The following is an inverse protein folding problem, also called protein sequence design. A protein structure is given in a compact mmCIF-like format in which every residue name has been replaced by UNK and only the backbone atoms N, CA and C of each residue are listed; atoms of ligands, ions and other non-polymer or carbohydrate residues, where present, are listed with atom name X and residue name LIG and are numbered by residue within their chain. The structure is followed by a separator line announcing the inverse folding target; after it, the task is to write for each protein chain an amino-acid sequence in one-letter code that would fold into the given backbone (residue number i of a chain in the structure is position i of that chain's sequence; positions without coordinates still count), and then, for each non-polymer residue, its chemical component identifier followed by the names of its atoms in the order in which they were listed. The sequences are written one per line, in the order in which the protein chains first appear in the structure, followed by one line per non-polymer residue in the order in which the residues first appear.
data_IF_291259237374
#
_entry.id   IF_291259237374
#
_cell.length_a   1.000
_cell.length_b   1.000
_cell.length_c   1.000
_cell.angle_alpha   90.00
_cell.angle_beta   90.00
_cell.angle_gamma   90.00
#
_symmetry.space_group_name_H-M   'P 1'
#
loop_
_entity.id
_entity.type
_entity.pdbx_description
1 polymer ?
#
# COMPACT_ATOMS: atom_id res chain seq x y z
N UNK A 1 -11.36 18.83 -2.82
CA UNK A 1 -11.68 18.01 -1.38
C UNK A 1 -9.92 17.79 -0.88
N UNK A 2 -10.21 17.96 0.66
CA UNK A 2 -9.05 17.85 0.87
C UNK A 2 -9.02 15.92 1.09
N UNK A 3 -7.24 16.30 0.85
CA UNK A 3 -6.57 14.61 0.72
C UNK A 3 -6.64 14.62 1.78
N UNK A 4 -6.88 12.75 1.90
CA UNK A 4 -7.19 11.37 2.96
C UNK A 4 -6.11 10.93 3.20
N UNK A 5 -5.72 10.84 4.60
CA UNK A 5 -4.83 9.72 4.64
C UNK A 5 -5.37 8.84 5.78
N UNK A 6 -4.57 7.49 5.51
CA UNK A 6 -5.01 6.44 6.86
C UNK A 6 -3.66 6.13 7.60
N UNK A 7 -3.98 5.38 8.46
CA UNK A 7 -2.92 5.23 9.57
C UNK A 7 -3.51 4.54 11.03
N UNK A 8 -2.40 3.83 11.53
CA UNK A 8 -2.53 3.58 13.02
C UNK A 8 -1.98 4.63 13.92
N UNK A 9 -2.40 4.96 14.96
CA UNK A 9 -2.14 6.24 15.27
C UNK A 9 -2.02 6.27 17.20
N UNK A 10 -2.90 5.54 17.72
CA UNK A 10 -2.94 5.59 19.12
C UNK A 10 -3.60 4.42 19.75
N UNK A 11 -3.10 4.00 20.91
CA UNK A 11 -4.64 3.03 21.33
C UNK A 11 -6.16 3.99 22.00
N UNK A 12 -7.12 3.41 22.44
CA UNK A 12 -7.95 4.12 22.95
C UNK A 12 -7.79 4.48 24.31
N UNK A 13 -6.35 4.78 25.13
CA UNK A 13 -6.46 5.32 26.11
C UNK A 13 -5.38 6.43 25.85
N UNK A 14 -5.02 6.68 24.82
CA UNK A 14 -4.27 7.40 24.19
C UNK A 14 -2.96 7.05 25.01
N UNK A 15 -2.28 5.80 24.51
CA UNK A 15 -1.01 5.66 24.82
C UNK A 15 -0.86 4.84 23.85
N UNK A 16 0.89 4.48 23.88
CA UNK A 16 1.61 3.76 22.84
C UNK A 16 1.46 2.35 22.79
N UNK A 17 1.12 2.09 23.92
CA UNK A 17 1.12 0.07 24.24
C UNK A 17 0.07 0.14 25.32
N UNK A 18 -0.23 -1.22 25.39
CA UNK A 18 -1.14 -1.61 26.88
C UNK A 18 -2.72 -1.32 26.67
N UNK A 19 -3.28 -0.98 25.59
CA UNK A 19 -4.53 -1.00 25.06
C UNK A 19 -4.87 -2.74 24.93
N UNK A 20 -6.46 -2.29 24.84
CA UNK A 20 -6.86 -3.92 24.55
C UNK A 20 -6.67 -4.22 22.86
N UNK A 21 -6.99 -5.42 22.80
CA UNK A 21 -6.87 -6.03 21.00
C UNK A 21 -7.79 -5.66 19.92
N UNK A 22 -7.54 -5.05 19.05
CA UNK A 22 -8.61 -4.90 17.64
C UNK A 22 -9.05 -3.28 18.31
N UNK A 23 -9.71 -2.25 17.45
CA UNK A 23 -10.21 -0.88 17.27
C UNK A 23 -11.48 -1.23 18.90
N UNK A 24 -11.11 0.16 19.35
CA UNK A 24 -11.78 0.57 20.65
C UNK A 24 -12.54 1.57 20.58
N UNK A 25 -12.08 1.94 19.78
CA UNK A 25 -12.90 4.01 19.93
C UNK A 25 -12.94 4.39 18.44
N UNK A 26 -12.63 3.75 17.55
CA UNK A 26 -13.11 3.92 15.95
C UNK A 26 -11.87 5.01 15.28
N UNK A 27 -10.44 5.12 16.41
CA UNK A 27 -9.69 6.13 16.25
C UNK A 27 -8.26 5.48 16.04
N UNK A 28 -8.01 4.51 16.24
CA UNK A 28 -6.33 4.00 16.60
C UNK A 28 -5.72 3.34 15.15
N UNK A 29 -6.99 2.58 14.75
CA UNK A 29 -6.88 2.58 13.20
C UNK A 29 -7.69 2.91 12.11
N UNK A 30 -7.51 4.48 11.94
CA UNK A 30 -8.55 5.22 11.35
C UNK A 30 -8.09 6.24 10.16
N UNK A 31 -9.53 6.44 9.04
CA UNK A 31 -8.69 7.38 8.19
C UNK A 31 -8.54 9.07 9.09
N UNK A 32 -8.12 10.04 8.19
CA UNK A 32 -8.46 11.53 8.45
C UNK A 32 -7.98 12.51 7.40
N UNK A 33 -7.90 13.95 7.47
CA UNK A 33 -7.91 14.34 6.36
C UNK A 33 -6.05 14.39 6.61
N UNK A 34 -5.38 14.91 5.38
CA UNK A 34 -4.24 14.91 5.65
C UNK A 34 -4.04 16.47 6.33
N UNK A 35 -2.75 16.97 6.81
CA UNK A 35 -2.25 17.58 7.81
C UNK A 35 -0.64 18.12 8.03
N UNK A 36 -0.15 19.08 8.04
CA UNK A 36 1.21 19.39 7.85
C UNK A 36 2.34 19.08 8.98
N UNK A 37 3.23 18.48 9.05
CA UNK A 37 3.67 18.12 10.41
C UNK A 37 4.64 19.06 10.18
N UNK A 38 5.09 19.55 11.53
CA UNK A 38 5.89 20.65 11.71
C UNK A 38 7.64 20.98 11.05
N UNK A 39 7.93 19.78 10.34
CA UNK A 39 9.32 19.88 9.83
C UNK A 39 9.10 19.06 8.18
N UNK A 40 7.48 18.67 8.29
CA UNK A 40 7.20 18.06 7.12
C UNK A 40 7.10 16.85 6.50
N UNK A 41 6.94 16.38 5.43
CA UNK A 41 7.21 14.90 5.02
C UNK A 41 8.13 14.35 4.39
N UNK A 42 8.80 12.63 4.57
CA UNK A 42 9.25 12.46 3.48
C UNK A 42 8.14 11.69 2.77
N UNK A 43 8.18 11.66 1.13
CA UNK A 43 7.17 11.21 0.63
C UNK A 43 7.46 10.43 -0.27
N UNK A 44 7.44 8.86 -0.79
CA UNK A 44 7.59 7.74 -1.03
C UNK A 44 6.67 7.28 -1.98
N UNK A 45 6.76 7.48 -3.45
CA UNK A 45 5.96 7.09 -4.47
C UNK A 45 6.06 5.65 -5.07
N UNK A 46 5.64 4.75 -4.88
CA UNK A 46 5.53 3.32 -6.04
C UNK A 46 5.34 3.74 -7.47
N UNK A 47 6.39 3.21 -7.49
CA UNK A 47 7.00 3.38 -9.17
C UNK A 47 5.65 2.30 -10.20
N UNK A 48 5.23 1.94 -9.18
CA UNK A 48 3.90 0.68 -10.19
C UNK A 48 2.44 1.51 -9.57
N UNK A 49 1.72 1.54 -10.65
CA UNK A 49 0.15 2.44 -10.03
C UNK A 49 0.07 1.47 -9.43
N UNK A 50 -0.24 -0.08 -10.21
CA UNK A 50 -1.15 -1.36 -9.36
C UNK A 50 -0.32 -1.07 -8.19
N UNK A 51 0.57 -1.17 -7.39
CA UNK A 51 1.68 -1.05 -6.10
C UNK A 51 0.71 -0.28 -4.94
N UNK A 52 0.64 0.83 -5.63
CA UNK A 52 0.51 2.62 -5.45
C UNK A 52 -1.17 1.90 -4.66
N UNK A 53 -2.07 1.81 -5.95
CA UNK A 53 -3.37 1.21 -5.34
C UNK A 53 -3.24 0.17 -4.45
N UNK A 54 -2.30 -0.87 -4.54
CA UNK A 54 -2.63 -2.05 -3.55
C UNK A 54 -2.63 -1.40 -2.09
N UNK A 55 -1.51 -0.59 -1.71
CA UNK A 55 -0.52 0.08 -0.54
C UNK A 55 -1.97 0.67 -0.12
N UNK A 56 -3.07 1.54 -1.06
CA UNK A 56 -4.01 2.38 -0.10
C UNK A 56 -4.81 1.79 -0.11
N UNK A 57 -5.52 0.98 -1.17
CA UNK A 57 -6.65 -0.16 -0.47
C UNK A 57 -6.44 -0.87 0.54
N UNK A 58 -5.14 -1.42 0.99
CA UNK A 58 -4.95 -2.56 2.15
C UNK A 58 -4.74 -1.43 3.11
N UNK A 59 -4.67 -0.24 3.11
CA UNK A 59 -5.03 0.71 4.33
C UNK A 59 -6.47 0.98 4.36
N UNK A 60 -7.03 1.36 3.48
CA UNK A 60 -8.49 1.64 3.62
C UNK A 60 -9.19 0.25 4.38
N UNK A 61 -8.62 -0.45 4.01
CA UNK A 61 -9.50 -1.54 4.42
C UNK A 61 -9.27 -2.05 5.84
N UNK A 62 -7.85 -1.91 6.61
CA UNK A 62 -7.15 -1.77 7.68
C UNK A 62 -8.02 -0.77 8.50
N UNK A 63 -8.19 0.34 7.78
CA UNK A 63 -9.20 1.79 8.80
C UNK A 63 -10.58 0.95 8.88
N UNK A 64 -10.98 0.04 8.73
CA UNK A 64 -12.67 -0.22 8.29
C UNK A 64 -12.52 -1.48 9.25
N UNK A 65 -11.40 -2.15 9.39
CA UNK A 65 -11.80 -3.50 10.36
C UNK A 65 -11.28 -3.08 11.56
N UNK A 66 -12.54 -3.17 12.23
CA UNK A 66 -12.29 -3.10 13.64
C UNK A 66 -11.95 -4.44 14.24
N UNK A 67 -11.39 -5.29 14.04
CA UNK A 67 -10.47 -6.22 14.67
C UNK A 67 -8.81 -5.63 14.25
N UNK A 68 -8.68 -4.54 14.42
CA UNK A 68 -7.39 -4.06 13.93
C UNK A 68 -7.29 -2.76 14.80
N UNK A 69 -6.69 -3.04 15.83
CA UNK A 69 -6.27 -1.93 16.82
C UNK A 69 -4.55 -1.20 17.15
N UNK A 70 -4.65 -0.45 18.38
CA UNK A 70 -2.93 -0.14 18.27
C UNK A 70 -2.42 -0.37 19.25
N UNK A 71 -1.18 -1.17 18.76
CA UNK A 71 -0.29 -1.62 20.04
C UNK A 71 1.24 -1.69 19.90
N UNK A 72 2.32 -0.69 19.94
CA UNK A 72 3.54 -0.86 19.66
C UNK A 72 4.18 -2.14 20.29
N UNK A 73 4.12 -2.54 21.33
CA UNK A 73 4.35 -3.91 22.17
C UNK A 73 3.96 -4.97 20.99
N UNK A 74 2.85 -5.36 21.05
CA UNK A 74 2.16 -6.14 19.95
C UNK A 74 2.12 -5.91 18.53
N UNK A 75 2.72 -4.97 17.88
CA UNK A 75 2.79 -4.50 16.64
C UNK A 75 3.10 -5.68 15.10
N UNK A 76 2.92 -6.70 15.74
CA UNK A 76 3.82 -7.51 14.81
C UNK A 76 2.04 -9.05 14.91
N UNK A 77 1.56 -8.79 15.58
CA UNK A 77 0.36 -9.62 15.80
C UNK A 77 -0.54 -9.23 14.50
N UNK A 78 -0.76 -8.07 13.62
CA UNK A 78 -1.85 -7.80 12.89
C UNK A 78 -0.76 -8.85 11.27
N UNK A 79 0.74 -8.72 11.52
CA UNK A 79 1.24 -9.32 9.73
C UNK A 79 0.95 -10.46 9.94
N UNK A 80 0.80 -11.12 11.25
CA UNK A 80 0.96 -12.59 11.66
C UNK A 80 -0.77 -13.29 11.25
N UNK A 81 -1.62 -12.51 11.68
CA UNK A 81 -2.60 -13.01 10.93
C UNK A 81 -2.89 -12.41 9.63
N UNK A 82 -2.76 -11.70 8.91
CA UNK A 82 -3.03 -11.49 7.27
C UNK A 82 -1.95 -12.07 6.47
N UNK A 83 -0.98 -12.70 7.04
CA UNK A 83 0.25 -13.24 5.88
C UNK A 83 -0.36 -14.66 4.94
N UNK A 84 -1.03 -15.40 6.48
CA UNK A 84 -2.07 -17.02 5.98
C UNK A 84 -3.27 -16.44 4.55
N UNK A 85 -3.62 -14.62 5.24
CA UNK A 85 -4.59 -14.31 4.09
C UNK A 85 -4.26 -13.48 3.09
N UNK A 86 -2.99 -13.88 2.23
CA UNK A 86 -2.57 -13.16 1.63
C UNK A 86 -2.21 -11.41 1.80
N UNK A 87 -2.26 -11.35 3.17
CA UNK A 87 -2.12 -10.24 3.77
C UNK A 87 -3.33 -8.77 3.27
N UNK A 88 -4.48 -9.80 2.86
CA UNK A 88 -5.89 -9.23 2.95
C UNK A 88 -6.71 -8.62 4.12
N UNK A 89 -6.05 -7.99 4.56
CA UNK A 89 -6.71 -7.11 6.56
C UNK A 89 -8.19 -7.48 5.90
N UNK A 90 -8.77 -7.55 5.41
CA UNK A 90 -10.36 -7.26 5.35
C UNK A 90 -11.17 -8.91 6.06
N UNK A 91 -10.12 -9.42 5.88
CA UNK A 91 -10.08 -10.98 6.11
C UNK A 91 -9.98 -11.18 7.67
N UNK A 92 -9.28 -10.29 7.90
CA UNK A 92 -8.74 -10.61 9.66
C UNK A 92 -10.24 -10.46 10.86
N UNK A 93 -10.29 -11.82 10.86
CA UNK A 93 -11.49 -11.92 12.10
C UNK A 93 -11.64 -12.03 13.48
N UNK A 94 -10.09 -12.08 13.93
CA UNK A 94 -9.47 -11.89 15.23
C UNK A 94 -8.31 -10.97 15.57
N UNK A 95 -9.20 -10.36 16.74
CA UNK A 95 -8.60 -8.94 17.23
C UNK A 95 -7.14 -9.12 17.22
N UNK A 96 -6.43 -7.95 16.92
CA UNK A 96 -4.71 -8.25 16.63
C UNK A 96 -4.39 -6.48 16.45
N UNK A 97 -3.06 -6.23 16.62
CA UNK A 97 -2.16 -4.72 17.01
C UNK A 97 -1.18 -4.73 15.71
N UNK A 98 -1.45 -3.68 15.73
CA UNK A 98 -0.35 -2.73 15.23
C UNK A 98 0.20 -1.55 15.63
N UNK A 99 1.54 -1.02 15.03
CA UNK A 99 1.72 0.46 15.02
C UNK A 99 1.78 1.28 13.25
N UNK A 100 2.34 2.42 13.12
CA UNK A 100 1.73 2.93 11.93
C UNK A 100 2.83 2.06 11.03
N UNK A 101 3.99 2.14 11.47
CA UNK A 101 4.94 1.59 10.41
C UNK A 101 5.06 -0.24 10.05
N UNK A 102 3.95 -0.83 10.88
CA UNK A 102 4.10 -2.10 10.75
C UNK A 102 2.96 -2.77 10.00
N UNK A 103 1.60 -1.51 10.21
CA UNK A 103 0.31 -1.72 9.54
C UNK A 103 1.17 -1.35 7.68
N UNK A 104 1.90 -0.32 7.83
CA UNK A 104 2.48 0.39 6.33
C UNK A 104 3.42 -1.39 5.63
N UNK A 105 4.12 -1.80 6.64
CA UNK A 105 4.33 -2.97 5.85
C UNK A 105 3.45 -4.08 5.48
N UNK A 106 2.47 -4.58 6.16
CA UNK A 106 1.13 -4.77 5.91
C UNK A 106 0.66 -4.70 4.54
N UNK A 107 0.75 -4.11 4.30
CA UNK A 107 0.17 -2.56 2.95
C UNK A 107 1.08 -2.87 1.42
N UNK A 108 2.39 -3.13 2.25
CA UNK A 108 3.15 -3.17 0.90
C UNK A 108 3.38 -5.13 0.80
N UNK A 109 3.00 -5.66 1.82
CA UNK A 109 3.30 -7.08 1.60
C UNK A 109 2.11 -7.19 0.64
N UNK A 110 0.82 -6.54 0.98
CA UNK A 110 -0.06 -7.12 0.22
C UNK A 110 -0.13 -6.78 -1.09
N UNK A 111 0.70 -5.35 -1.44
CA UNK A 111 1.11 -4.96 -2.69
C UNK A 111 2.05 -5.91 -3.66
N UNK A 112 2.61 -6.88 -2.77
CA UNK A 112 3.76 -7.64 -3.85
C UNK A 112 4.80 -7.32 -2.59
N UNK A 113 5.21 -6.31 -2.26
CA UNK A 113 6.21 -5.99 -1.47
C UNK A 113 6.60 -6.26 -0.27
N UNK A 114 7.37 -7.97 -0.35
CA UNK A 114 7.16 -8.87 1.09
C UNK A 114 8.52 -8.86 1.65
N UNK A 115 10.04 -8.33 1.06
CA UNK A 115 11.14 -7.79 1.39
C UNK A 115 11.82 -6.60 2.47
N UNK A 116 10.71 -6.51 3.50
CA UNK A 116 10.73 -5.28 4.51
C UNK A 116 10.76 -6.18 5.31
N UNK A 117 11.69 -5.88 6.39
CA UNK A 117 12.16 -6.54 7.62
C UNK A 117 11.05 -6.55 8.81
N UNK A 118 11.31 -7.75 9.47
CA UNK A 118 10.72 -7.29 10.98
C UNK A 118 10.56 -5.90 12.17
N UNK A 119 12.01 -5.75 11.57
CA UNK A 119 12.48 -4.60 12.54
C UNK A 119 12.26 -3.33 11.25
N UNK A 120 11.27 -3.22 10.81
CA UNK A 120 11.13 -2.01 9.92
C UNK A 120 9.96 -1.22 10.90
N UNK A 121 10.29 0.09 10.84
CA UNK A 121 9.94 0.85 11.72
C UNK A 121 9.94 2.29 11.20
N UNK A 122 9.63 3.95 11.35
CA UNK A 122 9.71 4.98 11.23
C UNK A 122 11.26 5.62 10.74
N UNK A 123 12.11 5.05 11.76
CA UNK A 123 13.54 5.45 11.92
C UNK A 123 14.23 5.13 10.96
N UNK A 124 13.56 3.77 10.15
CA UNK A 124 14.54 3.00 8.97
C UNK A 124 13.43 3.01 7.96
N UNK A 125 12.17 3.31 7.69
CA UNK A 125 11.55 2.93 6.87
C UNK A 125 12.40 4.02 5.28
N UNK A 126 12.90 5.19 5.37
CA UNK A 126 13.42 5.74 4.50
C UNK A 126 14.34 4.90 3.54
N UNK A 127 15.45 4.50 4.31
CA UNK A 127 16.23 3.19 3.64
C UNK A 127 15.83 2.10 3.40
N UNK A 128 14.84 1.27 4.14
CA UNK A 128 14.32 0.29 3.85
C UNK A 128 13.32 0.02 2.34
N UNK A 129 12.61 1.50 2.23
CA UNK A 129 11.81 1.69 0.59
C UNK A 129 12.83 2.14 0.06
N UNK A 130 13.41 2.53 -0.25
CA UNK A 130 14.61 2.90 -0.69
C UNK A 130 15.31 1.41 -1.62
N UNK A 131 15.79 1.09 -0.94
CA UNK A 131 16.37 -0.43 -1.34
C UNK A 131 15.82 -1.06 -1.67
N UNK A 132 13.68 -1.21 -1.76
CA UNK A 132 12.84 -2.03 -2.44
C UNK A 132 13.35 -1.95 -4.06
N UNK A 133 13.74 -0.86 -4.17
CA UNK A 133 14.00 -0.28 -5.67
C UNK A 133 12.18 -0.14 -6.23
N UNK A 134 11.31 -0.36 -5.48
CA UNK A 134 9.74 0.21 -5.94
C UNK A 134 9.30 1.30 -5.50
N UNK A 135 10.28 2.12 -4.92
CA UNK A 135 9.90 3.70 -4.79
C UNK A 135 10.44 4.45 -5.18
N UNK A 136 10.04 5.76 -5.28
CA UNK A 136 10.65 7.27 -5.77
C UNK A 136 10.80 7.61 -4.70
N UNK A 137 11.47 8.30 -3.68
CA UNK A 137 11.71 9.20 -2.72
C UNK A 137 11.17 10.88 -3.72
N UNK A 138 9.92 11.89 -3.48
CA UNK A 138 9.91 12.72 -3.80
C UNK A 138 10.46 13.85 -3.10
N UNK A 139 11.37 14.69 -3.83
CA UNK A 139 11.82 15.63 -3.12
C UNK A 139 11.44 17.26 -3.76
N UNK A 140 11.11 18.04 -2.47
CA UNK A 140 10.82 19.31 -2.78
C UNK A 140 9.84 19.73 -2.41
N UNK A 141 9.17 20.91 -1.87
CA UNK A 141 8.64 21.61 -0.83
C UNK A 141 6.90 21.23 -1.52
N UNK A 142 7.09 21.28 -2.31
CA UNK A 142 5.31 20.82 -3.00
C UNK A 142 4.87 19.60 -2.98
N UNK A 143 5.85 18.65 -2.34
CA UNK A 143 5.65 16.84 -2.14
C UNK A 143 5.82 17.10 -0.37
N UNK A 144 5.96 17.50 0.39
CA UNK A 144 6.65 17.40 1.56
C UNK A 144 5.89 18.57 2.35
N UNK A 145 5.23 19.74 1.84
CA UNK A 145 4.41 20.82 2.70
C UNK A 145 3.45 20.66 2.04
N UNK A 146 2.83 20.24 0.95
CA UNK A 146 1.81 20.64 0.94
C UNK A 146 0.99 18.89 0.73
N UNK A 147 -0.66 18.83 0.15
CA UNK A 147 -1.31 17.82 -0.14
C UNK A 147 -1.49 17.80 -1.66
N UNK A 148 -1.18 18.68 -2.25
CA UNK A 148 -1.83 19.29 -3.75
C UNK A 148 -1.41 17.99 -4.77
N UNK A 149 -0.18 17.94 -4.51
CA UNK A 149 0.75 16.65 -5.36
C UNK A 149 0.87 15.43 -4.88
N UNK A 150 0.31 15.32 -4.10
CA UNK A 150 0.58 13.99 -3.59
C UNK A 150 -0.65 12.90 -4.20
N UNK A 151 -0.41 11.84 -4.51
CA UNK A 151 -1.29 10.85 -4.96
C UNK A 151 -1.39 9.76 -3.59
N UNK A 152 -2.29 9.01 -4.49
CA UNK A 152 -3.08 7.75 -4.00
C UNK A 152 -1.81 6.96 -3.68
N UNK A 153 -1.70 6.21 -2.39
CA UNK A 153 -0.51 5.21 -2.31
C UNK A 153 0.72 5.78 -1.94
N UNK A 154 0.93 7.30 -1.90
CA UNK A 154 2.11 7.87 -1.25
C UNK A 154 2.37 7.49 0.27
N UNK A 155 3.41 6.51 0.38
CA UNK A 155 3.87 6.92 1.82
C UNK A 155 4.44 7.89 2.38
N UNK A 156 3.94 8.49 3.39
CA UNK A 156 4.04 9.75 3.64
C UNK A 156 4.92 8.80 4.98
N UNK A 157 6.29 10.00 5.57
CA UNK A 157 6.96 9.59 7.14
C UNK A 157 7.85 10.89 7.41
N UNK A 158 7.01 11.01 8.54
CA UNK A 158 7.69 12.37 9.71
C UNK A 158 9.29 12.90 9.24
N UNK A 159 9.52 13.95 8.81
CA UNK A 159 10.77 14.05 9.06
C UNK A 159 11.28 14.15 10.39
N UNK A 160 10.62 13.71 11.07
CA UNK A 160 10.83 13.16 12.74
C UNK A 160 11.09 11.90 13.00
N UNK A 161 10.74 11.39 11.86
CA UNK A 161 10.89 9.50 11.90
C UNK A 161 10.04 9.28 13.71
N UNK A 162 8.78 10.25 13.87
CA UNK A 162 7.68 9.39 14.79
C UNK A 162 6.47 9.26 14.64
N UNK A 163 6.16 9.23 12.97
CA UNK A 163 4.92 8.63 12.46
C UNK A 163 4.51 8.24 11.45
N UNK A 164 3.99 7.92 10.42
CA UNK A 164 3.68 7.33 9.01
C UNK A 164 2.58 7.13 8.67
N UNK A 165 2.39 7.90 7.19
CA UNK A 165 0.73 7.70 7.05
C UNK A 165 0.85 7.57 5.41
N UNK A 166 -0.34 6.58 5.08
CA UNK A 166 -0.78 6.52 3.57
C UNK A 166 -1.52 7.48 2.78
N UNK A 167 -1.31 7.88 1.75
CA UNK A 167 -2.60 9.09 1.04
C UNK A 167 -3.26 7.68 0.40
N UNK A 168 -4.71 8.36 0.93
CA UNK A 168 -5.89 7.63 0.50
C UNK A 168 -6.58 8.27 -0.94
N UNK A 169 -6.60 9.47 -1.38
CA UNK A 169 -6.88 10.29 -2.24
C UNK A 169 -5.59 10.75 -3.30
N UNK A 170 -6.63 11.18 -4.29
CA UNK A 170 -5.13 12.41 -4.99
C UNK A 170 -5.54 14.08 -4.65
N UNK A 171 -4.59 14.28 -4.51
CA UNK A 171 -4.33 16.00 -4.72
C UNK A 171 -4.41 16.51 -5.98
N UNK A 172 -4.97 17.82 -5.42
CA UNK A 172 -5.62 18.58 -7.15
C UNK A 172 -4.95 18.76 -8.49
N UNK A 173 -3.98 19.07 -7.93
CA UNK A 173 -2.85 18.23 -8.94
C UNK A 173 -1.91 17.36 -9.12
N UNK A 174 -1.95 16.25 -8.46
CA UNK A 174 -1.79 14.98 -8.90
C UNK A 174 -1.60 14.72 -10.10
N UNK A 175 -0.53 14.71 -10.99
CA UNK A 175 -0.09 14.64 -12.45
C UNK A 175 -0.13 13.15 -12.17
N UNK A 176 -0.28 12.12 -12.05
CA UNK A 176 -0.26 10.71 -12.00
C UNK A 176 1.03 10.48 -12.17
N UNK A 177 1.47 9.19 -11.86
CA UNK A 177 2.68 8.52 -12.58
C UNK A 177 1.99 8.34 -13.73
N UNK A 178 2.66 9.24 -14.92
CA UNK A 178 2.43 8.36 -16.30
C UNK A 178 3.19 6.93 -16.11
N UNK A 179 2.20 6.18 -15.76
CA UNK A 179 3.39 4.84 -16.88
C UNK A 179 3.77 5.66 -17.49
N UNK A 180 4.79 5.67 -17.73
CA UNK A 180 5.58 4.78 -18.81
C UNK A 180 4.92 4.05 -18.90
N UNK A 181 4.11 3.34 -20.37
CA UNK A 181 3.47 2.03 -20.23
C UNK A 181 4.43 1.22 -20.51
N UNK A 182 4.95 0.80 -19.55
CA UNK A 182 5.88 -0.40 -19.37
C UNK A 182 4.77 -1.34 -19.62
N UNK A 183 4.56 -1.88 -20.61
CA UNK A 183 3.92 -3.15 -21.61
C UNK A 183 3.08 -3.84 -20.23
N UNK A 184 1.46 -4.05 -19.93
CA UNK A 184 1.32 -4.75 -18.47
C UNK A 184 1.96 -6.08 -18.82
N UNK A 185 2.90 -5.92 -17.91
CA UNK A 185 3.61 -7.17 -17.40
C UNK A 185 2.97 -7.98 -16.64
N UNK A 186 3.07 -9.44 -17.34
CA UNK A 186 2.07 -10.56 -17.22
C UNK A 186 2.39 -10.91 -15.25
N UNK A 187 1.26 -11.43 -14.71
CA UNK A 187 1.21 -10.81 -13.10
C UNK A 187 1.18 -9.45 -12.56
N UNK A 188 0.68 -8.42 -13.65
CA UNK A 188 0.58 -7.51 -12.62
C UNK A 188 -1.10 -7.00 -12.30
N UNK A 189 -1.86 -7.59 -13.14
CA UNK A 189 -3.49 -8.14 -12.98
C UNK A 189 -4.27 -9.30 -12.95
N UNK A 190 -4.87 -9.60 -12.85
CA UNK A 190 -5.88 -11.27 -13.04
C UNK A 190 -6.42 -10.74 -14.98
N UNK A 191 -5.73 -11.79 -15.38
CA UNK A 191 -6.26 -11.97 -16.43
C UNK A 191 -7.52 -12.53 -17.32
N UNK A 192 -8.72 -12.26 -17.69
CA UNK A 192 -10.26 -12.75 -17.59
C UNK A 192 -10.26 -12.78 -18.70
N UNK A 193 -11.64 -13.29 -19.27
CA UNK A 193 -12.67 -13.46 -20.22
C UNK A 193 -12.80 -11.59 -20.33
N UNK A 194 -12.18 -11.34 -22.09
CA UNK A 194 -12.74 -9.80 -22.66
C UNK A 194 -11.83 -8.80 -21.90
N UNK A 195 -10.81 -9.36 -21.11
CA UNK A 195 -9.20 -8.97 -21.02
C UNK A 195 -8.50 -9.01 -22.19
N UNK A 196 -8.11 -7.19 -22.66
CA UNK A 196 -7.05 -6.83 -23.53
C UNK A 196 -5.62 -6.24 -22.57
N UNK A 197 -4.73 -6.44 -23.70
CA UNK A 197 -3.37 -5.88 -23.47
C UNK A 197 -2.00 -6.50 -23.68
N UNK A 198 -0.81 -6.15 -23.20
CA UNK A 198 -0.07 -6.59 -23.74
C UNK A 198 0.65 -7.81 -22.93
N UNK A 199 0.09 -7.95 -21.63
CA UNK A 199 0.23 -9.16 -20.71
C UNK A 199 -0.46 -10.19 -21.54
N UNK A 200 -1.78 -10.00 -21.86
CA UNK A 200 -2.38 -10.86 -22.39
C UNK A 200 -2.12 -11.58 -23.82
N UNK A 201 -1.23 -10.54 -24.47
CA UNK A 201 -0.06 -11.21 -25.85
C UNK A 201 1.26 -11.99 -25.29
N UNK A 202 1.62 -11.26 -23.95
CA UNK A 202 2.87 -12.16 -23.38
C UNK A 202 2.46 -13.15 -22.83
N UNK A 203 1.08 -13.49 -22.33
CA UNK A 203 0.97 -14.98 -21.84
C UNK A 203 0.53 -15.94 -23.11
N UNK A 204 -0.06 -15.48 -23.93
CA UNK A 204 -0.57 -16.52 -25.00
C UNK A 204 0.49 -16.73 -25.56
N UNK A 205 2.05 -15.80 -25.69
CA UNK A 205 2.85 -16.12 -26.06
C UNK A 205 3.82 -17.45 -25.52
N UNK A 206 4.07 -17.46 -24.20
CA UNK A 206 4.01 -17.99 -23.53
C UNK A 206 3.49 -19.30 -23.45
N UNK A 207 1.88 -19.55 -23.32
CA UNK A 207 1.83 -20.59 -23.60
C UNK A 207 1.70 -21.64 -25.10
N UNK A 208 2.09 -20.46 -26.00
CA UNK A 208 2.49 -21.58 -27.34
C UNK A 208 3.77 -21.38 -27.36
N UNK A 209 4.66 -21.29 -26.72
CA UNK A 209 6.00 -21.60 -26.59
C UNK A 209 6.39 -22.86 -25.37
N UNK A 210 4.40 -23.65 -24.58
CA UNK A 210 4.80 -24.67 -23.71
C UNK A 210 3.99 -25.53 -24.94
N UNK A 211 3.44 -25.20 -25.60
CA UNK A 211 2.96 -26.10 -26.43
C UNK A 211 1.34 -26.09 -26.94
N UNK A 212 0.59 -25.18 -26.03
CA UNK A 212 -0.58 -25.33 -26.08
C UNK A 212 -0.92 -24.65 -27.26
N UNK A 213 -1.98 -25.01 -27.72
CA UNK A 213 -3.03 -24.69 -29.18
C UNK A 213 -4.16 -23.57 -28.54
N UNK A 214 -3.47 -22.38 -29.34
CA UNK A 214 -4.55 -20.91 -28.85
C UNK A 214 -5.73 -21.22 -30.15
N UNK A 215 -5.57 -22.04 -30.83
CA UNK A 215 -6.42 -21.37 -32.25
C UNK A 215 -5.98 -20.25 -33.40
N UNK A 216 -7.54 -19.80 -33.63
CA UNK A 216 -7.16 -18.90 -35.09
C UNK A 216 -6.46 -17.60 -34.11
N UNK A 217 -6.68 -17.24 -32.70
CA UNK A 217 -6.66 -16.08 -32.01
C UNK A 217 -5.41 -15.77 -31.69
N UNK A 218 -4.17 -16.35 -32.28
CA UNK A 218 -3.19 -16.37 -31.55
C UNK A 218 -2.10 -14.97 -31.48
N UNK A 219 -1.85 -15.11 -30.63
CA UNK A 219 -1.59 -13.44 -29.74
C UNK A 219 -2.15 -12.07 -30.60
N UNK A 220 -3.06 -12.04 -30.31
CA UNK A 220 -4.38 -11.14 -30.55
C UNK A 220 -4.36 -9.75 -29.46
N UNK A 221 -3.74 -10.35 -28.64
CA UNK A 221 -3.64 -9.56 -27.18
C UNK A 221 -5.42 -9.22 -26.49
N UNK A 222 -6.05 -10.30 -27.06
CA UNK A 222 -7.43 -10.25 -26.69
C UNK A 222 -7.76 -11.85 -25.43
N UNK A 223 -8.21 -11.83 -24.54
CA UNK A 223 -8.23 -12.68 -23.75
C UNK A 223 -10.15 -13.40 -24.07
N UNK A 224 -9.95 -13.64 -25.24
CA UNK A 224 -11.42 -14.44 -25.67
C UNK A 224 -11.65 -15.70 -25.55
N UNK A 225 -12.09 -15.89 -26.38
CA UNK A 225 -12.76 -17.71 -26.11
C UNK A 225 -11.98 -18.71 -26.50
#
# INVERSE_FOLDING_TARGET
MAVKVGSARIDENGKAHGGQAGEQNSREVSTQNWYLQSKGWSVYRAKNPSVAENIAKCMERACKNDKIGYDQYQRHTLYKAAEPLGFDVSKVTKACETDCSALVRVCCAYAGITGLPESFRTGNMPSNLNKTGAFTELTGSKYQSQSTYLGRGDILVTKTNGHTVVVLSNGSKYEGTVAQSTPDALGDRILKYGGEGEDVTLMQELLLKLGYDLGSWVCAGDFGD
#
